data_IF_546967219865
#
_entry.id   IF_546967219865
#
_cell.length_a   1.000
_cell.length_b   1.000
_cell.length_c   1.000
_cell.angle_alpha   90.00
_cell.angle_beta   90.00
_cell.angle_gamma   90.00
#
_symmetry.space_group_name_H-M   'P 1'
#
loop_
_entity.id
_entity.type
_entity.pdbx_description
1 polymer ?
#
# COMPACT_ATOMS: atom_id res chain seq x y z
N UNK A 1 -8.99 12.22 -19.48
CA UNK A 1 -9.54 11.76 -18.42
C UNK A 1 -9.16 12.22 -16.91
N UNK A 2 -9.95 12.21 -15.91
CA UNK A 2 -9.63 12.63 -14.56
C UNK A 2 -9.25 11.03 -14.08
N UNK A 3 -8.32 11.59 -13.00
CA UNK A 3 -7.49 9.97 -12.65
C UNK A 3 -7.85 10.38 -10.52
N UNK A 4 -8.94 9.36 -10.34
CA UNK A 4 -9.53 9.56 -9.00
C UNK A 4 -8.26 8.69 -8.18
N UNK A 5 -7.91 9.63 -6.88
CA UNK A 5 -6.41 10.13 -6.02
C UNK A 5 -6.75 9.37 -4.46
N UNK A 6 -6.28 8.67 -3.68
CA UNK A 6 -6.22 8.30 -2.34
C UNK A 6 -4.87 9.10 -2.22
N UNK A 7 -4.73 9.44 -0.65
CA UNK A 7 -3.86 10.05 0.08
C UNK A 7 -3.11 8.81 0.54
N UNK A 8 -1.43 9.35 0.40
CA UNK A 8 -0.61 8.26 0.54
C UNK A 8 0.03 9.22 2.07
N UNK A 9 0.86 8.38 3.18
CA UNK A 9 1.78 8.97 4.04
C UNK A 9 3.35 9.31 3.55
N UNK A 10 3.73 10.17 3.47
CA UNK A 10 5.09 10.52 3.61
C UNK A 10 5.75 11.14 4.50
N UNK A 11 6.64 11.66 4.72
CA UNK A 11 7.71 12.22 6.07
C UNK A 11 7.30 13.58 6.14
N UNK A 12 7.32 14.18 4.22
CA UNK A 12 6.97 15.56 3.71
C UNK A 12 5.88 15.67 4.20
N UNK A 13 6.02 17.36 4.37
CA UNK A 13 4.69 18.09 4.63
C UNK A 13 3.87 18.34 3.37
N UNK A 14 3.59 17.70 2.59
CA UNK A 14 2.88 17.27 1.50
C UNK A 14 1.70 16.39 1.71
N UNK A 15 0.85 16.95 0.81
CA UNK A 15 -0.57 15.71 0.65
C UNK A 15 -0.67 14.62 -0.30
N UNK A 16 0.67 13.60 -0.62
CA UNK A 16 1.26 13.16 -1.28
C UNK A 16 0.05 12.03 -1.85
N UNK A 17 -0.29 11.77 -3.10
CA UNK A 17 -1.53 11.20 -3.72
C UNK A 17 -1.02 10.44 -5.01
N UNK A 18 -2.04 9.05 -4.75
CA UNK A 18 -1.57 7.76 -5.53
C UNK A 18 -2.87 7.94 -6.37
N UNK A 19 -3.21 7.23 -7.65
CA UNK A 19 -4.01 6.45 -8.17
C UNK A 19 -4.91 5.58 -7.24
N UNK A 20 -6.18 5.81 -7.20
CA UNK A 20 -7.06 4.75 -6.32
C UNK A 20 -6.67 3.37 -6.84
N UNK A 21 -6.72 3.40 -7.65
CA UNK A 21 -6.56 2.11 -8.71
C UNK A 21 -4.76 1.18 -8.45
N UNK A 22 -4.10 1.75 -7.83
CA UNK A 22 -2.54 1.28 -7.26
C UNK A 22 -3.07 1.40 -5.84
N UNK A 23 -3.56 2.33 -5.01
CA UNK A 23 -4.01 1.97 -3.36
C UNK A 23 -4.41 0.65 -3.47
N UNK A 24 -5.82 0.55 -4.05
CA UNK A 24 -6.76 -0.92 -4.26
C UNK A 24 -5.93 -1.74 -4.43
N UNK A 25 -5.07 -2.22 -5.28
CA UNK A 25 -4.09 -3.35 -5.10
C UNK A 25 -3.28 -3.60 -4.30
N UNK A 26 -2.79 -2.30 -3.15
CA UNK A 26 -2.19 -2.28 -2.60
C UNK A 26 -2.93 -3.03 -1.21
N UNK A 27 -4.43 -2.27 -1.18
CA UNK A 27 -5.08 -2.95 -0.14
C UNK A 27 -5.55 -4.56 -0.17
N UNK A 28 -5.67 -4.42 -1.19
CA UNK A 28 -6.12 -6.53 -1.62
C UNK A 28 -5.05 -7.07 -0.92
N UNK A 29 -3.57 -6.88 -1.11
CA UNK A 29 -2.41 -7.52 -0.50
C UNK A 29 -2.65 -7.09 1.38
N UNK A 30 -2.91 -5.89 1.70
CA UNK A 30 -2.94 -5.91 3.21
C UNK A 30 -3.99 -6.55 3.78
N UNK A 31 -5.22 -6.49 2.64
CA UNK A 31 -6.69 -7.21 3.66
C UNK A 31 -5.80 -9.03 3.69
N UNK A 32 -5.32 -9.23 2.72
CA UNK A 32 -4.89 -10.70 2.69
C UNK A 32 -4.33 -11.10 3.76
N UNK A 33 -3.11 -10.18 4.66
CA UNK A 33 -2.56 -10.32 5.48
C UNK A 33 -2.83 -9.84 6.75
N UNK A 34 -3.71 -8.72 6.71
CA UNK A 34 -4.34 -8.29 8.61
C UNK A 34 -5.57 -8.16 8.34
N UNK A 35 -6.47 -8.76 7.32
CA UNK A 35 -8.04 -8.22 7.53
C UNK A 35 -8.21 -6.94 6.72
N UNK A 36 -9.56 -7.28 6.72
CA UNK A 36 -10.16 -5.70 5.94
C UNK A 36 -10.08 -4.61 7.07
N UNK A 37 -9.68 -3.03 6.88
CA UNK A 37 -9.72 -2.21 7.52
C UNK A 37 -10.51 -0.82 6.60
N UNK A 38 -11.61 -0.77 6.56
CA UNK A 38 -12.02 0.33 5.21
C UNK A 38 -11.19 1.39 5.80
N UNK A 39 -11.02 1.86 6.51
CA UNK A 39 -10.31 3.15 6.90
C UNK A 39 -9.20 3.46 6.20
N UNK A 40 -8.15 2.40 5.74
CA UNK A 40 -7.30 2.64 4.71
C UNK A 40 -7.92 3.27 3.34
N UNK A 41 -8.63 2.86 2.97
CA UNK A 41 -9.58 3.04 1.75
C UNK A 41 -10.58 4.44 1.41
N UNK A 42 -11.05 4.81 2.73
CA UNK A 42 -11.96 5.72 3.07
C UNK A 42 -11.14 7.34 3.03
N UNK A 43 -9.79 7.55 3.50
CA UNK A 43 -9.04 8.18 3.97
C UNK A 43 -9.03 8.75 5.20
N UNK A 44 -9.88 7.99 6.41
CA UNK A 44 -10.25 8.20 7.58
C UNK A 44 -8.59 7.55 8.18
N UNK A 45 -7.69 7.02 8.21
CA UNK A 45 -6.43 6.08 8.05
C UNK A 45 -5.71 6.46 8.63
N UNK A 46 -5.23 8.12 9.18
CA UNK A 46 -3.86 9.03 9.18
C UNK A 46 -3.37 9.68 7.66
N UNK A 47 -4.26 9.50 6.56
CA UNK A 47 -3.20 9.59 5.46
C UNK A 47 -3.48 8.30 4.50
N UNK A 48 -3.80 7.00 4.57
CA UNK A 48 -3.40 6.17 3.75
C UNK A 48 -2.19 5.07 4.23
N UNK A 49 -1.62 4.31 2.97
CA UNK A 49 0.03 3.45 3.27
C UNK A 49 0.67 4.25 2.96
N UNK A 50 1.83 4.01 3.65
CA UNK A 50 3.11 4.62 3.62
C UNK A 50 3.71 4.18 2.29
N UNK A 51 4.68 5.27 1.68
CA UNK A 51 5.40 4.60 0.66
C UNK A 51 6.25 3.24 0.37
N UNK A 52 6.79 2.90 1.93
CA UNK A 52 7.10 1.67 1.65
C UNK A 52 6.06 0.35 1.48
N UNK A 53 5.63 0.86 2.32
CA UNK A 53 4.12 -0.17 2.29
C UNK A 53 3.80 0.05 0.94
N UNK A 54 3.48 0.96 -0.11
CA UNK A 54 3.00 1.03 -1.47
C UNK A 54 4.26 0.04 -2.22
N UNK A 55 5.39 0.25 -1.64
CA UNK A 55 6.20 -0.47 -2.35
C UNK A 55 6.15 -2.20 -2.69
N UNK A 56 5.77 -2.75 -1.09
CA UNK A 56 5.95 -4.27 -0.65
C UNK A 56 5.21 -4.59 -1.04
N UNK A 57 3.59 -4.22 -1.04
CA UNK A 57 2.22 -4.54 -1.39
C UNK A 57 2.08 -4.90 -2.67
N UNK A 58 3.02 -3.69 -3.66
CA UNK A 58 2.69 -3.85 -5.28
C UNK A 58 3.42 -4.91 -5.66
N UNK A 59 4.96 -4.82 -5.23
CA UNK A 59 5.84 -5.88 -5.55
C UNK A 59 5.16 -7.29 -5.08
N UNK A 60 4.54 -7.42 -4.30
CA UNK A 60 3.73 -8.69 -3.76
C UNK A 60 2.73 -9.07 -4.48
N UNK A 61 2.14 -8.48 -4.85
CA UNK A 61 1.23 -8.20 -5.90
C UNK A 61 1.07 -8.75 -7.29
N UNK A 62 2.51 -8.72 -7.70
CA UNK A 62 3.16 -9.19 -8.86
C UNK A 62 3.38 -11.00 -9.11
N UNK A 63 2.85 -11.82 -7.57
CA UNK A 63 3.18 -12.89 -7.64
C UNK A 63 2.19 -13.57 -7.21
N UNK A 64 1.72 -14.81 -7.86
CA UNK A 64 0.97 -15.57 -6.77
C UNK A 64 0.16 -15.09 -5.44
N UNK A 65 -1.00 -15.42 -5.44
CA UNK A 65 -1.57 -15.32 -4.18
C UNK A 65 -1.35 -16.09 -2.85
N UNK A 66 -0.72 -16.98 -2.66
CA UNK A 66 -0.35 -17.78 -1.59
C UNK A 66 1.07 -17.42 -1.17
N UNK A 67 2.18 -16.69 -2.60
CA UNK A 67 3.38 -15.95 -2.25
C UNK A 67 3.35 -14.73 -1.40
N UNK A 68 2.27 -14.21 -1.66
CA UNK A 68 2.26 -12.93 -1.21
C UNK A 68 2.83 -12.27 0.62
N UNK A 69 2.59 -13.40 1.49
CA UNK A 69 3.00 -12.63 2.57
C UNK A 69 4.51 -12.98 2.60
N UNK A 70 4.95 -13.92 2.20
CA UNK A 70 6.51 -14.11 1.88
C UNK A 70 7.29 -13.26 1.56
N UNK A 71 6.51 -12.76 -0.17
CA UNK A 71 7.03 -11.48 -0.75
C UNK A 71 7.10 -10.68 -0.20
N UNK A 72 6.06 -10.06 1.12
CA UNK A 72 5.83 -8.66 1.66
C UNK A 72 6.72 -8.86 2.55
N UNK A 73 6.99 -9.83 3.18
CA UNK A 73 8.37 -9.85 4.21
C UNK A 73 9.68 -9.90 3.81
N UNK A 74 9.74 -10.76 2.71
CA UNK A 74 11.14 -10.18 1.78
C UNK A 74 11.21 -8.52 1.55
N UNK A 75 10.70 -8.06 0.84
CA UNK A 75 10.47 -6.35 0.72
C UNK A 75 10.86 -5.96 2.18
N UNK A 76 9.95 -5.99 2.93
CA UNK A 76 10.43 -5.41 4.42
C UNK A 76 11.93 -5.60 5.23
N UNK A 77 12.46 -7.02 4.52
CA UNK A 77 13.35 -7.49 5.03
C UNK A 77 14.88 -6.28 4.25
N UNK A 78 14.09 -6.53 2.87
CA UNK A 78 15.42 -5.88 1.85
C UNK A 78 15.16 -4.39 1.87
N UNK A 79 14.42 -3.74 2.51
CA UNK A 79 14.55 -2.06 2.86
C UNK A 79 15.48 -1.55 3.51
N UNK A 80 16.12 -0.64 2.86
CA UNK A 80 16.99 0.36 3.57
C UNK A 80 16.24 1.51 3.86
N UNK A 81 16.83 2.13 4.95
CA UNK A 81 16.49 3.70 5.38
C UNK A 81 14.92 3.96 4.75
N UNK A 82 14.30 3.52 5.18
CA UNK A 82 13.13 3.72 4.73
C UNK A 82 11.97 4.85 5.95
#
# INVERSE_FOLDING_TARGET
MEVETHPVQTSCKGKARAPKSVTMRAYEVYCHMYGGQEAMVTGGCRGGFGSGELIAFLYAHSFPKPEWSARVQEAFRGMENM
#
